data_IF_877538697573
#
_entry.id   IF_877538697573
#
_cell.length_a   1.000
_cell.length_b   1.000
_cell.length_c   1.000
_cell.angle_alpha   90.00
_cell.angle_beta   90.00
_cell.angle_gamma   90.00
#
_symmetry.space_group_name_H-M   'P 1'
#
loop_
_entity.id
_entity.type
_entity.pdbx_description
1 polymer ?
#
# COMPACT_ATOMS: atom_id res chain seq x y z
N UNK A 1 -15.21 4.65 18.45
CA UNK A 1 -13.92 4.41 18.64
C UNK A 1 -13.01 5.31 17.33
N UNK A 2 -11.96 5.69 17.67
CA UNK A 2 -11.49 6.11 16.88
C UNK A 2 -10.39 4.96 16.11
N UNK A 3 -10.58 5.06 14.98
CA UNK A 3 -9.96 3.92 13.71
C UNK A 3 -8.83 4.26 13.32
N UNK A 4 -7.69 4.00 13.45
CA UNK A 4 -6.51 4.12 12.68
C UNK A 4 -5.61 3.50 11.77
N UNK A 5 -4.92 3.72 10.79
CA UNK A 5 -4.06 3.02 9.75
C UNK A 5 -3.31 3.78 9.60
N UNK A 6 -1.41 2.73 9.96
CA UNK A 6 -0.44 3.44 9.65
C UNK A 6 0.17 2.69 9.03
N UNK A 7 1.00 2.95 8.11
CA UNK A 7 1.93 1.97 6.84
C UNK A 7 3.93 2.06 6.64
N UNK A 8 4.26 1.39 6.39
CA UNK A 8 5.46 0.82 6.03
C UNK A 8 6.13 0.42 4.51
N UNK A 9 5.42 0.71 3.85
CA UNK A 9 5.68 0.32 1.94
C UNK A 9 7.40 0.48 2.26
N UNK A 10 7.21 -0.22 1.44
CA UNK A 10 9.56 -0.92 0.95
C UNK A 10 9.92 -0.25 -0.64
N UNK A 11 10.70 0.56 -0.36
CA UNK A 11 11.36 0.91 -1.50
C UNK A 11 12.45 0.40 -2.45
N UNK A 12 12.93 0.09 -3.65
CA UNK A 12 14.01 0.05 -3.76
C UNK A 12 14.57 1.09 -4.42
N UNK A 13 15.86 1.80 -4.38
CA UNK A 13 16.96 2.68 -4.67
C UNK A 13 17.87 2.72 -5.85
N UNK A 14 17.86 3.12 -6.74
CA UNK A 14 18.20 3.38 -8.02
C UNK A 14 19.51 4.35 -8.17
N UNK A 15 20.63 4.56 -8.30
CA UNK A 15 21.66 5.62 -8.52
C UNK A 15 22.25 5.58 -10.17
N UNK A 16 22.08 6.16 -11.22
CA UNK A 16 22.20 6.34 -12.39
C UNK A 16 21.48 5.20 -13.28
N UNK A 17 20.16 5.24 -13.18
CA UNK A 17 19.52 3.34 -13.39
C UNK A 17 20.17 2.07 -12.77
N UNK A 18 21.04 2.38 -11.35
CA UNK A 18 21.64 0.79 -11.18
C UNK A 18 21.17 0.77 -9.76
N UNK A 19 21.20 -0.18 -8.83
CA UNK A 19 20.35 -1.02 -7.55
C UNK A 19 21.83 -0.36 -7.18
N UNK A 20 21.35 0.54 -5.68
CA UNK A 20 22.30 0.76 -4.14
C UNK A 20 21.74 0.28 -3.49
N UNK A 21 21.85 -0.27 -2.47
CA UNK A 21 21.76 -0.60 -1.12
C UNK A 21 21.70 0.42 -0.46
N UNK A 22 20.12 0.46 0.12
CA UNK A 22 19.74 1.38 0.94
C UNK A 22 20.65 1.86 2.40
N UNK A 23 21.37 0.57 2.97
CA UNK A 23 21.82 1.03 3.99
C UNK A 23 23.24 1.98 3.73
N UNK A 24 23.53 2.34 2.36
CA UNK A 24 24.78 3.08 2.55
C UNK A 24 24.06 4.66 2.40
N UNK A 25 22.82 5.15 2.11
CA UNK A 25 22.40 6.46 2.73
C UNK A 25 21.58 6.52 4.02
N UNK A 26 20.60 5.53 4.02
CA UNK A 26 19.67 5.54 5.57
C UNK A 26 19.97 5.14 6.57
N UNK A 27 19.93 5.37 7.49
CA UNK A 27 19.94 4.67 8.76
C UNK A 27 18.26 4.16 9.06
N UNK A 28 19.02 2.67 9.92
CA UNK A 28 18.11 1.72 10.46
C UNK A 28 16.88 2.59 11.61
N UNK A 29 15.46 2.41 11.13
CA UNK A 29 14.39 2.90 11.82
C UNK A 29 14.45 4.26 11.85
N UNK A 30 14.46 5.00 11.24
CA UNK A 30 14.30 5.98 10.26
C UNK A 30 12.99 6.52 9.38
N UNK A 31 12.17 7.56 9.58
CA UNK A 31 10.71 8.09 8.65
C UNK A 31 11.03 7.45 7.42
N UNK A 32 12.34 7.55 6.57
CA UNK A 32 12.89 7.42 5.82
C UNK A 32 14.27 6.42 5.89
N UNK A 33 13.80 5.17 6.03
CA UNK A 33 15.12 4.24 6.52
C UNK A 33 15.28 2.66 6.12
N UNK A 34 15.37 2.14 7.05
CA UNK A 34 15.95 0.54 6.58
C UNK A 34 14.77 -0.16 7.71
N UNK A 35 14.88 -1.38 7.56
CA UNK A 35 14.16 -2.46 8.06
C UNK A 35 15.01 -3.57 8.45
N UNK A 36 14.85 -5.08 8.41
CA UNK A 36 15.39 -6.54 8.65
C UNK A 36 16.37 -6.47 7.36
N UNK A 37 15.91 -5.86 6.37
CA UNK A 37 16.85 -5.82 4.68
C UNK A 37 17.51 -4.38 4.86
N UNK A 38 18.79 -4.62 4.96
CA UNK A 38 19.65 -3.76 4.43
C UNK A 38 19.79 -2.89 3.00
N UNK A 39 19.09 -4.03 2.21
CA UNK A 39 19.21 -3.49 1.08
C UNK A 39 17.92 -2.33 0.70
N UNK A 40 17.42 -2.51 1.32
CA UNK A 40 15.64 -1.88 0.99
C UNK A 40 15.11 -0.85 2.05
N UNK A 41 14.71 0.21 1.06
CA UNK A 41 14.19 1.69 1.91
C UNK A 41 12.68 1.40 2.10
N UNK A 42 12.19 1.83 3.69
CA UNK A 42 11.46 1.28 4.20
C UNK A 42 10.72 3.08 4.78
N UNK A 43 9.31 3.21 4.32
CA UNK A 43 8.88 4.96 4.59
C UNK A 43 7.94 4.19 6.28
N UNK A 44 7.68 5.32 7.25
CA UNK A 44 7.67 5.25 8.32
C UNK A 44 7.00 6.76 8.83
N UNK A 45 5.73 6.83 8.20
CA UNK A 45 4.62 7.90 8.55
C UNK A 45 4.05 8.04 9.78
N UNK A 46 4.14 7.09 10.83
CA UNK A 46 3.49 6.63 12.05
C UNK A 46 1.57 6.36 11.02
N UNK A 47 1.05 7.09 12.33
CA UNK A 47 -0.39 6.76 11.68
C UNK A 47 -1.35 7.50 11.76
N UNK A 48 -2.52 7.96 11.05
CA UNK A 48 -3.87 8.78 11.19
C UNK A 48 -4.99 7.90 11.57
N UNK A 49 -5.72 8.75 11.37
CA UNK A 49 -7.07 8.32 11.42
C UNK A 49 -7.98 8.55 9.66
N UNK A 50 -7.00 9.43 9.33
CA UNK A 50 -7.63 9.76 7.78
C UNK A 50 -6.10 9.48 6.50
N UNK A 51 -7.15 8.44 5.64
CA UNK A 51 -6.31 8.25 4.43
C UNK A 51 -5.58 9.41 3.68
N UNK A 52 -6.03 10.13 3.81
CA UNK A 52 -5.86 11.40 2.96
C UNK A 52 -4.87 11.85 4.13
N UNK A 53 -4.42 11.99 5.32
CA UNK A 53 -3.79 12.70 5.68
C UNK A 53 -2.45 11.52 6.18
N UNK A 54 -2.35 10.66 5.85
CA UNK A 54 -1.77 9.71 5.88
C UNK A 54 -0.48 9.59 4.49
N UNK A 55 -1.54 9.94 3.51
CA UNK A 55 -1.04 10.04 2.21
C UNK A 55 -0.26 11.36 2.16
N UNK A 56 -0.38 12.09 2.47
CA UNK A 56 0.53 13.73 2.54
C UNK A 56 1.48 13.30 3.43
N UNK A 57 1.56 12.34 4.86
CA UNK A 57 2.54 12.14 5.69
C UNK A 57 3.32 11.58 5.25
N UNK A 58 3.06 10.19 4.06
CA UNK A 58 4.25 9.76 3.31
C UNK A 58 4.56 10.62 2.28
N UNK A 59 4.50 11.85 1.59
CA UNK A 59 4.75 12.68 0.50
C UNK A 59 5.78 13.49 1.48
N UNK A 60 5.51 13.81 2.69
CA UNK A 60 6.42 14.64 3.51
C UNK A 60 7.97 13.87 3.42
N UNK A 61 7.73 12.51 4.11
CA UNK A 61 8.76 11.65 4.07
C UNK A 61 9.69 11.01 2.63
N UNK A 62 8.85 11.01 1.67
CA UNK A 62 9.66 11.05 0.42
C UNK A 62 10.24 11.87 0.17
N UNK A 63 9.65 13.23 0.49
CA UNK A 63 10.56 14.75 0.26
C UNK A 63 11.75 14.61 1.26
N UNK A 64 11.66 14.17 1.88
CA UNK A 64 13.04 14.44 3.41
C UNK A 64 14.23 13.27 2.87
N UNK A 65 13.56 12.54 2.00
CA UNK A 65 14.42 11.20 1.89
C UNK A 65 15.27 11.59 0.60
N UNK A 66 14.14 12.37 -0.42
CA UNK A 66 14.95 12.50 -1.51
C UNK A 66 16.37 14.21 -1.01
N UNK A 67 15.38 14.97 -0.72
CA UNK A 67 16.45 16.38 -0.31
C UNK A 67 17.98 15.56 0.54
N UNK A 68 17.84 14.53 0.97
CA UNK A 68 19.42 13.78 1.74
C UNK A 68 19.70 13.56 0.47
N UNK A 69 19.40 12.94 -0.29
CA UNK A 69 20.34 11.76 -1.28
C UNK A 69 19.56 12.39 -2.79
N UNK A 70 19.53 13.51 -3.63
CA UNK A 70 18.78 14.04 -4.67
C UNK A 70 19.19 13.23 -5.59
N UNK A 71 20.18 12.79 -5.83
CA UNK A 71 20.88 11.73 -6.74
C UNK A 71 20.29 10.21 -7.13
N UNK A 72 19.20 9.70 -5.29
CA UNK A 72 18.67 9.02 -6.01
C UNK A 72 17.21 8.47 -6.35
N UNK A 73 17.10 7.50 -7.13
CA UNK A 73 16.12 7.38 -7.65
C UNK A 73 15.14 6.23 -7.04
N UNK A 74 13.86 6.54 -6.95
CA UNK A 74 12.94 5.68 -5.62
C UNK A 74 12.04 4.69 -6.79
N UNK A 75 11.79 3.78 -6.52
CA UNK A 75 11.08 2.30 -7.32
C UNK A 75 10.37 1.59 -5.92
N UNK A 76 8.86 1.89 -6.34
CA UNK A 76 8.06 0.59 -5.68
C UNK A 76 7.73 -0.30 -6.26
N UNK A 77 6.39 -0.94 -6.44
CA UNK A 77 5.96 -2.28 -7.13
C UNK A 77 6.15 -3.56 -6.21
N UNK A 78 5.87 -5.13 -6.87
CA UNK A 78 5.79 -6.29 -6.09
C UNK A 78 7.30 -6.32 -5.86
N UNK A 79 7.92 -6.23 -7.20
CA UNK A 79 9.22 -6.94 -7.31
C UNK A 79 10.08 -6.26 -8.33
N UNK A 80 11.24 -5.73 -7.68
CA UNK A 80 12.46 -4.73 -8.00
C UNK A 80 13.55 -5.26 -8.19
N UNK A 81 14.45 -5.00 -8.86
CA UNK A 81 16.20 -5.10 -8.38
C UNK A 81 15.88 -6.65 -8.05
N UNK A 82 15.71 -7.71 -8.35
CA UNK A 82 15.70 -9.09 -7.74
C UNK A 82 15.26 -9.19 -6.32
N UNK A 83 14.22 -8.34 -5.84
CA UNK A 83 14.31 -8.08 -4.17
C UNK A 83 12.32 -7.80 -4.20
N UNK A 84 11.64 -8.85 -4.00
CA UNK A 84 10.69 -8.61 -3.45
C UNK A 84 10.37 -7.28 -2.38
N UNK A 85 9.36 -6.68 -3.02
CA UNK A 85 9.51 -5.60 -1.59
C UNK A 85 7.64 -5.23 -1.27
N UNK A 86 7.37 -4.85 -0.05
CA UNK A 86 6.01 -4.54 0.78
C UNK A 86 5.28 -3.64 1.05
N UNK A 87 4.20 -3.76 0.58
CA UNK A 87 3.41 -2.29 1.07
C UNK A 87 2.60 -2.54 2.46
N UNK A 88 3.17 -2.81 3.93
CA UNK A 88 2.65 -3.58 4.77
C UNK A 88 1.77 -2.03 5.20
N UNK A 89 0.59 -2.47 5.92
CA UNK A 89 -0.17 -1.73 6.49
C UNK A 89 -0.74 -2.18 7.82
N UNK A 90 -0.54 -1.02 8.78
CA UNK A 90 -0.88 -1.34 9.89
C UNK A 90 -2.17 -0.73 10.24
N UNK A 91 -3.17 -1.63 11.16
CA UNK A 91 -4.30 -1.25 11.57
C UNK A 91 -4.58 -1.13 13.35
N UNK A 92 -5.55 -0.63 13.84
CA UNK A 92 -5.51 -0.54 15.44
C UNK A 92 -6.17 -1.44 15.92
N UNK A 93 -6.66 -2.30 14.99
CA UNK A 93 -7.58 -3.38 15.22
C UNK A 93 -7.01 -4.67 14.90
N UNK A 94 -7.27 -5.98 15.66
CA UNK A 94 -6.73 -7.15 15.95
C UNK A 94 -7.10 -7.71 14.82
N UNK A 95 -6.03 -9.11 14.60
CA UNK A 95 -7.04 -9.50 12.96
C UNK A 95 -7.45 -10.67 13.70
N UNK A 96 -9.02 -10.50 12.83
CA UNK A 96 -9.82 -11.86 12.69
C UNK A 96 -10.55 -12.20 11.62
N UNK A 97 -10.28 -13.32 11.39
CA UNK A 97 -10.60 -14.27 9.86
C UNK A 97 -11.16 -13.67 8.86
N UNK A 98 -12.24 -12.94 9.31
CA UNK A 98 -13.49 -12.65 8.29
C UNK A 98 -12.39 -11.34 7.59
N UNK A 99 -12.00 -10.58 8.71
CA UNK A 99 -11.52 -9.27 8.28
C UNK A 99 -10.35 -9.59 7.43
N UNK A 100 -9.03 -10.46 7.51
CA UNK A 100 -8.28 -10.85 6.42
C UNK A 100 -8.52 -11.19 5.40
N UNK A 101 -10.00 -12.02 5.54
CA UNK A 101 -10.14 -12.91 4.24
C UNK A 101 -10.82 -11.68 3.23
N UNK A 102 -11.56 -10.50 4.03
CA UNK A 102 -12.05 -9.14 3.14
C UNK A 102 -10.86 -8.55 2.89
N UNK A 103 -9.84 -7.93 3.53
CA UNK A 103 -8.67 -7.48 2.48
C UNK A 103 -8.29 -7.79 2.12
N UNK A 104 -7.55 -9.29 1.82
CA UNK A 104 -7.18 -10.32 0.65
C UNK A 104 -8.04 -10.25 -0.34
N UNK A 105 -9.38 -9.66 -0.27
CA UNK A 105 -10.26 -9.80 -0.98
C UNK A 105 -10.54 -8.58 -2.02
N UNK A 106 -10.10 -7.49 -1.34
CA UNK A 106 -10.52 -6.18 -1.78
C UNK A 106 -9.29 -5.95 -2.30
N UNK A 107 -8.06 -5.67 -1.52
CA UNK A 107 -6.50 -5.35 -1.99
C UNK A 107 -5.91 -6.53 -3.25
N UNK A 108 -5.77 -7.83 -3.13
CA UNK A 108 -5.74 -8.17 -4.08
C UNK A 108 -6.73 -7.84 -5.24
N UNK A 109 -7.79 -7.93 -5.32
CA UNK A 109 -8.68 -7.14 -6.32
C UNK A 109 -8.08 -6.08 -6.94
N UNK A 110 -7.67 -5.09 -5.90
CA UNK A 110 -6.94 -3.72 -6.76
C UNK A 110 -5.71 -3.98 -7.81
N UNK A 111 -5.08 -4.91 -6.81
CA UNK A 111 -3.63 -5.50 -6.93
C UNK A 111 -4.09 -6.09 -8.92
N UNK A 112 -4.90 -7.00 -8.76
CA UNK A 112 -5.26 -7.66 -9.66
C UNK A 112 -5.50 -6.67 -10.95
N UNK A 113 -5.86 -5.55 -11.01
CA UNK A 113 -6.78 -4.43 -11.94
C UNK A 113 -5.43 -3.59 -12.41
N UNK A 114 -4.61 -3.10 -11.01
CA UNK A 114 -3.50 -1.82 -11.44
C UNK A 114 -2.19 -2.23 -11.46
N UNK A 115 -1.88 -3.28 -10.95
CA UNK A 115 -0.41 -3.94 -10.47
C UNK A 115 0.36 -4.32 -12.13
N UNK A 116 1.40 -3.92 -12.05
CA UNK A 116 1.91 -5.29 -13.45
C UNK A 116 2.11 -6.89 -12.51
N UNK A 117 1.85 -7.62 -14.14
CA UNK A 117 1.29 -9.06 -13.74
C UNK A 117 2.88 -9.65 -13.40
N UNK A 118 3.89 -9.67 -14.04
CA UNK A 118 4.99 -10.09 -14.30
C UNK A 118 5.84 -9.49 -12.69
N UNK A 119 5.64 -8.59 -12.41
CA UNK A 119 5.93 -8.56 -10.73
C UNK A 119 5.52 -8.83 -9.70
N UNK A 120 4.36 -9.19 -10.27
CA UNK A 120 3.27 -9.64 -8.77
C UNK A 120 3.33 -11.07 -8.98
N UNK A 121 4.14 -11.61 -10.02
CA UNK A 121 4.24 -13.54 -10.28
C UNK A 121 5.35 -13.72 -9.29
N UNK A 122 6.56 -12.68 -9.68
CA UNK A 122 8.05 -12.16 -9.30
C UNK A 122 7.34 -12.72 -7.64
N UNK A 123 7.14 -11.93 -7.32
CA UNK A 123 6.63 -11.84 -6.11
C UNK A 123 6.18 -12.62 -4.96
N UNK A 124 4.93 -13.72 -5.75
CA UNK A 124 4.07 -14.58 -5.01
C UNK A 124 5.63 -15.77 -5.13
N UNK A 125 6.40 -16.00 -6.49
CA UNK A 125 6.99 -17.24 -6.40
C UNK A 125 8.32 -16.73 -5.65
N UNK A 126 8.53 -15.76 -4.80
CA UNK A 126 9.48 -15.55 -3.94
C UNK A 126 9.14 -16.09 -2.35
N UNK A 127 7.79 -16.25 -2.20
CA UNK A 127 7.43 -16.57 -0.92
C UNK A 127 6.49 -15.25 -0.24
N UNK A 128 7.06 -14.39 -0.66
CA UNK A 128 6.99 -12.44 0.26
C UNK A 128 5.38 -12.69 0.45
N UNK A 129 4.94 -11.36 0.94
CA UNK A 129 3.35 -11.14 1.25
C UNK A 129 2.27 -12.35 1.05
N UNK A 130 2.72 -13.83 1.18
CA UNK A 130 1.68 -14.83 0.86
C UNK A 130 0.12 -13.95 1.35
N UNK A 131 -0.77 -14.53 0.25
CA UNK A 131 -2.16 -14.34 1.03
C UNK A 131 -2.52 -14.50 2.48
N UNK A 132 -3.49 -13.64 3.15
CA UNK A 132 -3.71 -13.99 4.54
C UNK A 132 -2.27 -13.63 5.62
N UNK A 133 -1.09 -13.20 4.67
CA UNK A 133 0.04 -12.62 5.59
C UNK A 133 -0.31 -11.55 7.05
N UNK A 134 -0.16 -11.56 8.03
CA UNK A 134 -0.37 -10.37 9.15
C UNK A 134 0.55 -10.76 10.09
N UNK A 135 1.08 -10.31 10.96
CA UNK A 135 1.65 -10.02 12.50
C UNK A 135 0.40 -9.43 13.15
N UNK A 136 0.42 -9.70 13.92
CA UNK A 136 -0.05 -9.38 15.25
C UNK A 136 0.46 -8.22 16.47
N UNK A 137 0.36 -6.86 16.45
CA UNK A 137 1.08 -6.43 17.40
C UNK A 137 0.30 -5.45 18.50
N UNK A 138 1.16 -5.06 19.69
CA UNK A 138 0.28 -4.61 20.87
C UNK A 138 -1.01 -3.29 20.19
N UNK A 139 -0.57 -2.33 19.24
CA UNK A 139 -1.59 -1.40 18.98
C UNK A 139 -2.76 -2.33 18.09
N UNK A 140 -2.64 -3.46 17.75
CA UNK A 140 -3.70 -4.25 16.69
C UNK A 140 -3.06 -5.31 15.34
N UNK A 141 -3.00 -4.92 14.33
CA UNK A 141 -2.21 -5.70 13.37
C UNK A 141 -1.19 -4.97 12.43
N UNK A 142 -0.62 -6.02 11.73
CA UNK A 142 0.28 -4.98 10.44
C UNK A 142 -0.11 -6.59 9.62
N UNK A 143 -0.89 -5.81 8.64
CA UNK A 143 -1.29 -6.31 7.38
C UNK A 143 -0.24 -6.52 5.99
N UNK A 144 0.49 -7.91 5.92
CA UNK A 144 1.28 -7.89 5.02
C UNK A 144 1.65 -8.70 3.74
N UNK A 145 0.12 -8.64 3.46
CA UNK A 145 0.11 -9.21 1.56
C UNK A 145 0.37 -8.69 0.66
N UNK A 146 -0.18 -6.93 0.80
CA UNK A 146 0.12 -6.40 -0.88
C UNK A 146 1.46 -6.50 -1.05
N UNK A 147 2.15 -6.15 -2.23
CA UNK A 147 3.36 -5.06 -2.58
C UNK A 147 3.68 -3.94 -2.11
N UNK A 148 4.65 -2.90 -2.25
CA UNK A 148 4.94 -2.03 -2.30
C UNK A 148 3.74 -1.14 -3.14
N UNK A 149 2.50 -0.24 -2.80
CA UNK A 149 1.52 0.09 -3.39
C UNK A 149 2.34 1.91 -3.92
N UNK A 150 3.15 2.31 -3.30
CA UNK A 150 3.48 3.46 -2.98
C UNK A 150 4.11 4.70 -4.32
N UNK A 151 3.58 4.11 -5.65
CA UNK A 151 3.70 4.51 -6.75
C UNK A 151 3.68 6.27 -7.21
N UNK A 152 2.42 6.42 -6.38
CA UNK A 152 1.58 7.90 -6.44
C UNK A 152 0.91 7.99 -5.63
N UNK A 153 0.73 9.78 -5.48
CA UNK A 153 -0.64 9.54 -4.14
C UNK A 153 -2.00 9.19 -4.50
N UNK A 154 -2.58 8.88 -5.42
CA UNK A 154 -3.85 8.44 -6.12
C UNK A 154 -3.69 6.76 -5.60
N UNK A 155 -2.67 5.76 -6.14
CA UNK A 155 -2.94 4.71 -5.75
C UNK A 155 -2.65 4.20 -4.31
N UNK A 156 -1.89 5.08 -3.55
CA UNK A 156 -1.26 5.36 -2.14
C UNK A 156 -2.68 5.92 -1.44
N UNK A 157 -3.71 6.56 -1.83
CA UNK A 157 -4.81 7.07 -1.43
C UNK A 157 -5.87 6.05 -1.13
N UNK A 158 -5.90 5.75 -2.49
CA UNK A 158 -6.85 4.64 -3.24
C UNK A 158 -6.37 3.05 -1.85
N UNK A 159 -5.22 2.41 -1.68
CA UNK A 159 -5.18 1.28 -1.14
C UNK A 159 -5.69 1.54 0.16
N UNK A 160 -4.73 2.38 0.87
CA UNK A 160 -5.38 3.04 2.68
C UNK A 160 -7.10 3.20 2.46
N UNK A 161 -7.21 3.87 1.65
CA UNK A 161 -9.43 4.39 1.95
C UNK A 161 -9.73 2.65 1.98
N UNK A 162 -9.54 2.04 0.59
CA UNK A 162 -9.65 0.58 0.51
C UNK A 162 -9.34 0.05 1.88
N UNK A 163 -8.20 -0.39 2.63
CA UNK A 163 -7.92 -0.57 3.50
C UNK A 163 -9.02 -0.55 5.06
N UNK A 164 -8.89 1.09 4.87
CA UNK A 164 -10.11 1.65 5.96
C UNK A 164 -10.88 0.77 5.80
N UNK A 165 -11.81 1.16 4.56
CA UNK A 165 -13.42 0.94 3.98
C UNK A 165 -13.67 -0.65 4.51
N UNK A 166 -13.19 -1.22 3.96
CA UNK A 166 -12.72 -2.79 4.49
C UNK A 166 -12.63 -2.98 6.15
N UNK A 167 -11.89 -2.36 6.79
CA UNK A 167 -11.72 -2.89 8.32
C UNK A 167 -13.74 -2.52 8.60
N UNK A 168 -13.75 -1.14 8.36
CA UNK A 168 -15.07 -0.51 9.33
C UNK A 168 -16.05 -1.25 8.79
N UNK A 169 -16.22 -1.86 6.94
CA UNK A 169 -17.28 -2.76 6.35
C UNK A 169 -17.37 -4.31 7.71
N UNK A 170 -16.29 -4.61 8.31
CA UNK A 170 -16.29 -5.87 8.71
C UNK A 170 -16.62 -5.80 10.09
N UNK A 171 -16.03 -5.10 10.31
CA UNK A 171 -15.62 -4.31 12.64
C UNK A 171 -17.04 -4.14 12.43
N UNK A 172 -17.62 -2.61 12.63
CA UNK A 172 -19.08 -2.06 12.53
C UNK A 172 -20.30 -2.45 11.89
N UNK A 173 -19.83 -2.66 10.41
CA UNK A 173 -20.78 -3.11 9.48
C UNK A 173 -21.57 -4.64 9.65
N UNK A 174 -20.03 -5.58 9.87
CA UNK A 174 -20.50 -7.04 9.90
C UNK A 174 -20.63 -7.48 8.40
N UNK A 175 -20.21 -6.44 7.66
CA UNK A 175 -20.05 -7.29 6.07
C UNK A 175 -19.03 -8.48 5.63
N UNK A 176 -19.27 -8.79 4.72
CA UNK A 176 -18.49 -10.35 4.50
C UNK A 176 -17.75 -9.60 2.76
N UNK A 177 -16.87 -8.85 2.33
CA UNK A 177 -16.65 -8.43 1.28
C UNK A 177 -16.51 -9.78 0.18
N UNK A 178 -15.72 -10.77 0.96
CA UNK A 178 -15.45 -11.86 0.28
C UNK A 178 -16.88 -12.51 -0.03
N UNK A 179 -17.98 -12.64 0.86
CA UNK A 179 -18.61 -13.23 0.13
C UNK A 179 -19.85 -12.34 -1.08
N UNK A 180 -19.34 -11.09 -0.59
CA UNK A 180 -20.03 -10.18 -1.77
C UNK A 180 -19.29 -9.63 -2.89
N UNK A 181 -17.92 -10.00 -2.83
CA UNK A 181 -17.63 -10.54 -4.40
C UNK A 181 -17.77 -11.83 -4.99
N UNK A 182 -18.12 -13.11 -4.11
CA UNK A 182 -18.71 -14.15 -4.75
C UNK A 182 -17.81 -14.03 -5.86
N UNK A 183 -18.32 -14.38 -7.11
CA UNK A 183 -17.72 -14.90 -8.57
C UNK A 183 -17.21 -13.59 -9.39
N UNK A 184 -17.45 -12.50 -8.65
CA UNK A 184 -17.09 -11.32 -9.31
C UNK A 184 -16.00 -11.06 -10.22
N UNK A 185 -15.59 -10.73 -11.23
CA UNK A 185 -14.14 -10.48 -11.49
C UNK A 185 -14.19 -9.03 -10.79
N UNK A 186 -12.34 -8.77 -10.52
CA UNK A 186 -11.99 -7.76 -9.86
C UNK A 186 -12.45 -6.06 -10.28
N UNK A 187 -12.21 -6.07 -11.70
CA UNK A 187 -12.81 -4.86 -11.54
C UNK A 187 -14.52 -4.35 -11.37
N UNK A 188 -15.39 -5.36 -11.62
CA UNK A 188 -16.52 -5.22 -11.70
C UNK A 188 -16.65 -5.09 -10.34
N UNK A 189 -16.39 -6.16 -9.26
CA UNK A 189 -16.56 -5.91 -8.05
C UNK A 189 -15.85 -4.70 -7.48
N UNK A 190 -14.63 -3.79 -7.64
CA UNK A 190 -14.43 -2.54 -7.44
C UNK A 190 -15.45 -1.70 -7.70
N UNK A 191 -16.08 -1.92 -9.00
CA UNK A 191 -16.39 -0.57 -9.29
C UNK A 191 -18.09 -0.85 -8.50
N UNK A 192 -18.26 -1.52 -7.58
CA UNK A 192 -19.33 -1.95 -7.21
C UNK A 192 -19.69 -1.44 -6.01
N UNK A 193 -18.16 -1.65 -5.14
CA UNK A 193 -17.37 -1.77 -4.30
C UNK A 193 -18.76 -0.51 -3.13
N UNK A 194 -18.88 0.22 -3.60
CA UNK A 194 -19.29 1.52 -3.03
C UNK A 194 -20.94 0.93 -2.49
N UNK A 195 -21.43 0.15 -3.13
CA UNK A 195 -23.20 -0.36 -3.03
C UNK A 195 -22.97 -1.39 -2.12
N UNK A 196 -21.90 -1.65 -1.36
CA UNK A 196 -21.70 -2.94 -0.78
C UNK A 196 -21.41 -2.21 0.66
N UNK A 197 -21.04 -0.92 0.80
CA UNK A 197 -20.37 0.05 2.22
C UNK A 197 -22.02 0.52 3.04
N UNK A 198 -22.22 -0.09 4.11
CA UNK A 198 -23.55 1.21 4.74
C UNK A 198 -22.10 2.33 4.91
N UNK A 199 -21.26 2.08 5.83
CA UNK A 199 -20.65 3.91 6.28
C UNK A 199 -19.53 3.75 5.15
N UNK A 200 -19.58 5.21 4.80
CA UNK A 200 -18.47 5.91 4.26
C UNK A 200 -18.07 6.99 4.90
N UNK A 201 -16.92 7.27 5.38
CA UNK A 201 -16.43 8.40 6.15
C UNK A 201 -16.09 9.60 5.53
N UNK A 202 -16.32 10.61 5.45
CA UNK A 202 -16.25 11.47 4.63
C UNK A 202 -14.57 11.60 4.05
N UNK A 203 -13.41 11.36 4.90
CA UNK A 203 -12.34 11.19 4.27
C UNK A 203 -12.00 10.15 3.64
N UNK A 204 -12.89 9.01 3.09
CA UNK A 204 -12.64 8.10 2.55
C UNK A 204 -13.49 8.37 0.80
N UNK A 205 -14.22 9.42 0.91
CA UNK A 205 -14.47 9.68 -0.32
C UNK A 205 -13.93 10.10 -1.50
N UNK A 206 -12.85 10.99 -1.42
CA UNK A 206 -12.01 11.00 -2.36
C UNK A 206 -11.00 9.81 -2.75
N UNK A 207 -10.68 9.00 -2.08
CA UNK A 207 -10.32 7.59 -2.43
C UNK A 207 -10.68 7.10 -3.44
N UNK A 208 -12.25 7.16 -3.09
CA UNK A 208 -13.69 6.25 -3.81
C UNK A 208 -13.40 6.55 -5.28
N UNK A 209 -13.21 8.06 -5.18
CA UNK A 209 -13.24 9.00 -6.57
C UNK A 209 -11.86 8.82 -7.57
N UNK A 210 -10.42 8.41 -6.67
CA UNK A 210 -9.65 8.38 -7.50
C UNK A 210 -9.09 6.71 -8.13
N UNK A 211 -10.25 6.02 -6.99
CA UNK A 211 -10.17 4.25 -7.78
C UNK A 211 -11.07 4.64 -8.40
N UNK A 212 -12.13 5.01 -8.99
CA UNK A 212 -12.99 5.04 -9.96
C UNK A 212 -12.37 5.56 -11.15
N UNK A 213 -11.17 6.67 -11.34
CA UNK A 213 -10.04 6.85 -12.10
C UNK A 213 -9.12 5.97 -12.55
N UNK A 214 -8.47 5.00 -11.38
CA UNK A 214 -7.74 4.58 -11.12
C UNK A 214 -8.03 2.99 -12.14
N UNK A 215 -8.97 2.60 -12.14
CA UNK A 215 -9.53 1.18 -12.86
C UNK A 215 -9.47 1.86 -13.92
N UNK A 216 -9.46 2.83 -14.84
CA UNK A 216 -9.26 2.87 -16.32
C UNK A 216 -7.87 3.37 -16.91
N UNK A 217 -6.95 3.80 -15.62
CA UNK A 217 -5.43 3.95 -16.10
C UNK A 217 -4.79 3.00 -16.41
N UNK A 218 -3.92 2.75 -17.11
CA UNK A 218 -2.40 1.62 -17.11
C UNK A 218 -1.51 2.56 -16.64
N UNK A 219 -0.70 1.70 -15.52
CA UNK A 219 0.19 2.52 -14.71
C UNK A 219 1.50 2.14 -15.12
N UNK A 220 2.67 2.93 -14.98
CA UNK A 220 4.03 1.96 -15.29
C UNK A 220 4.47 1.82 -13.69
N UNK A 221 4.59 0.38 -13.36
CA UNK A 221 5.45 0.28 -12.59
C UNK A 221 6.97 -0.12 -12.28
N UNK A 222 7.57 0.41 -13.89
CA UNK A 222 9.00 0.24 -13.33
C UNK A 222 9.35 1.68 -13.76
N UNK A 223 8.87 2.65 -13.18
CA UNK A 223 9.72 4.44 -13.09
C UNK A 223 10.07 4.56 -11.49
N UNK A 224 10.81 5.59 -11.46
CA UNK A 224 11.11 6.68 -10.65
C UNK A 224 9.85 6.94 -9.80
N UNK A 225 9.27 6.59 -8.77
CA UNK A 225 7.87 7.22 -8.57
C UNK A 225 8.08 9.19 -7.82
N UNK A 226 9.25 9.15 -7.76
CA UNK A 226 9.51 10.89 -7.19
C UNK A 226 8.86 11.94 -8.54
N UNK A 227 8.82 11.81 -9.32
CA UNK A 227 7.76 12.50 -10.21
C UNK A 227 6.25 12.18 -10.29
N UNK A 228 5.85 11.24 -9.97
CA UNK A 228 4.41 10.74 -10.05
C UNK A 228 4.06 11.90 -8.36
N UNK A 229 5.35 12.12 -7.69
CA UNK A 229 4.64 12.85 -6.02
C UNK A 229 4.76 14.14 -6.29
N UNK A 230 5.33 14.48 -7.43
CA UNK A 230 5.57 16.13 -7.49
C UNK A 230 6.75 16.64 -6.92
N UNK A 231 7.69 15.39 -6.34
CA UNK A 231 9.29 15.69 -5.80
C UNK A 231 10.55 16.38 -7.09
N UNK A 232 10.30 15.64 -7.78
CA UNK A 232 11.42 15.86 -9.12
C UNK A 232 10.80 15.51 -10.09
N UNK A 233 11.10 16.16 -11.20
CA UNK A 233 10.81 16.28 -12.85
C UNK A 233 12.19 14.98 -13.39
#
# INVERSE_FOLDING_TARGET
>A
MSFTIGCDPELVLRKNGKFVSASNYYKKNASFGLDGCNSIAELRPGYSESPIDLTAKIKIILEYGHEKHPELEMFAGHYQDSYPIGGHIHLSCQPKPKLIDSLDTVLYSLSNVIDDKEQRTARENSGYGKISAYRTKEHGMEYRTPGSWCLSPSVTLVTLTLTKLTALAVTEDDINLKEMKSTMGSNCFLRKLRTFLKTIPDDCVEGLNELDILLRKNLNWNENILPNWGIAS
#
